data_IF_969426447988
#
_entry.id   IF_969426447988
#
_cell.length_a   1.000
_cell.length_b   1.000
_cell.length_c   1.000
_cell.angle_alpha   90.00
_cell.angle_beta   90.00
_cell.angle_gamma   90.00
#
_symmetry.space_group_name_H-M   'P 1'
#
loop_
_entity.id
_entity.type
_entity.pdbx_description
1 polymer ?
#
# COMPACT_ATOMS: atom_id res chain seq x y z
N UNK A 1 8.83 -9.18 -7.15
CA UNK A 1 8.32 -10.40 -6.41
C UNK A 1 8.25 -9.95 -5.08
N UNK A 2 7.77 -9.92 -3.99
CA UNK A 2 7.99 -9.82 -2.41
C UNK A 2 8.14 -11.02 -1.27
N UNK A 3 8.76 -11.30 -0.23
CA UNK A 3 8.22 -11.90 0.54
C UNK A 3 7.32 -11.56 1.44
N UNK A 4 5.97 -12.10 1.79
CA UNK A 4 4.71 -12.34 3.09
C UNK A 4 4.69 -13.21 3.85
N UNK A 5 4.68 -12.74 5.02
CA UNK A 5 4.40 -13.69 6.35
C UNK A 5 2.53 -14.18 6.42
N UNK A 6 2.56 -15.21 6.54
CA UNK A 6 1.13 -16.11 6.86
C UNK A 6 1.84 -16.55 7.70
N UNK A 7 0.86 -16.29 9.14
CA UNK A 7 0.91 -16.59 10.16
C UNK A 7 0.14 -18.45 10.33
N UNK A 8 -0.40 -18.76 9.79
CA UNK A 8 -1.72 -20.30 9.77
C UNK A 8 -1.18 -20.51 8.06
N UNK A 9 -1.70 -22.06 8.07
CA UNK A 9 -1.36 -22.82 6.92
C UNK A 9 -2.79 -22.32 6.02
N UNK A 10 -2.64 -22.07 4.85
CA UNK A 10 -4.04 -21.09 4.05
C UNK A 10 -3.47 -20.95 2.19
N UNK A 11 -4.69 -20.88 1.95
CA UNK A 11 -4.86 -20.39 0.05
C UNK A 11 -4.64 -19.46 0.01
N UNK A 12 -3.64 -18.87 -0.63
CA UNK A 12 -3.83 -17.00 -1.50
C UNK A 12 -4.21 -17.52 -2.56
N UNK A 13 -5.45 -16.73 -3.15
CA UNK A 13 -5.91 -16.65 -4.55
C UNK A 13 -5.57 -14.85 -4.91
N UNK A 14 -5.07 -14.91 -6.02
CA UNK A 14 -4.86 -13.55 -6.70
C UNK A 14 -5.93 -13.78 -7.87
N UNK A 15 -6.74 -12.42 -7.39
CA UNK A 15 -7.81 -12.12 -8.30
C UNK A 15 -7.62 -10.93 -9.16
N UNK A 16 -8.38 -10.93 -10.34
CA UNK A 16 -8.22 -9.46 -11.53
C UNK A 16 -9.11 -8.66 -10.68
N UNK A 17 -9.60 -7.37 -10.96
CA UNK A 17 -10.83 -6.91 -10.65
C UNK A 17 -12.42 -7.21 -11.03
N UNK A 18 -12.43 -8.03 -11.94
CA UNK A 18 -13.63 -8.54 -12.31
C UNK A 18 -13.58 -9.90 -11.49
N UNK A 19 -13.04 -9.88 -10.91
CA UNK A 19 -13.14 -11.49 -9.85
C UNK A 19 -12.74 -12.88 -10.62
N UNK A 20 -12.05 -12.40 -11.62
CA UNK A 20 -11.31 -13.95 -12.21
C UNK A 20 -9.77 -14.26 -11.42
N UNK A 21 -9.70 -15.63 -11.23
CA UNK A 21 -8.96 -16.20 -10.32
C UNK A 21 -7.80 -16.34 -11.30
N UNK A 22 -6.21 -15.36 -11.34
CA UNK A 22 -5.18 -15.69 -11.58
C UNK A 22 -4.35 -16.59 -11.85
N UNK A 23 -4.24 -16.69 -10.13
CA UNK A 23 -3.21 -17.81 -9.33
C UNK A 23 -3.65 -18.13 -8.19
N UNK A 24 -3.31 -19.08 -7.61
CA UNK A 24 -3.73 -19.71 -6.17
C UNK A 24 -2.06 -20.76 -5.87
N UNK A 25 -2.18 -20.12 -4.70
CA UNK A 25 -1.02 -20.68 -3.82
C UNK A 25 -1.05 -21.30 -2.87
N UNK A 26 -0.84 -22.39 -2.24
CA UNK A 26 -0.79 -23.30 -0.34
C UNK A 26 0.23 -22.30 0.12
N UNK A 27 0.32 -21.16 1.05
CA UNK A 27 0.94 -20.55 1.87
C UNK A 27 1.41 -21.01 3.49
N UNK A 28 2.09 -20.91 3.86
CA UNK A 28 2.68 -20.99 5.32
C UNK A 28 3.77 -20.42 5.51
N UNK A 29 3.62 -19.66 6.74
CA UNK A 29 5.14 -19.05 7.17
C UNK A 29 5.52 -18.24 5.73
N UNK A 30 6.85 -17.48 5.26
CA UNK A 30 6.86 -16.88 3.83
C UNK A 30 6.74 -17.14 3.50
N UNK A 31 5.84 -16.61 2.37
CA UNK A 31 5.75 -17.20 1.00
C UNK A 31 5.90 -15.72 -0.05
N UNK A 32 7.38 -16.50 -1.12
CA UNK A 32 7.33 -15.13 -2.20
C UNK A 32 5.95 -14.62 -3.47
N UNK A 33 5.11 -13.10 -3.34
CA UNK A 33 4.49 -13.58 -3.99
C UNK A 33 4.84 -12.32 -5.09
N UNK A 34 3.98 -12.26 -6.31
CA UNK A 34 4.47 -11.66 -7.05
C UNK A 34 3.65 -10.18 -6.73
N UNK A 35 4.49 -8.86 -7.19
CA UNK A 35 3.60 -7.65 -6.94
C UNK A 35 2.11 -7.31 -7.86
N UNK A 36 1.19 -6.91 -6.87
CA UNK A 36 0.12 -6.89 -7.63
C UNK A 36 -0.30 -5.75 -8.40
N UNK A 37 -0.95 -5.67 -9.56
CA UNK A 37 -1.19 -4.64 -10.47
C UNK A 37 -2.16 -3.77 -9.64
N UNK A 38 -2.27 -2.39 -10.01
CA UNK A 38 -3.50 -1.59 -8.99
C UNK A 38 -4.64 -2.27 -9.29
N UNK A 39 -4.95 -3.00 -10.22
CA UNK A 39 -6.54 -3.80 -10.71
C UNK A 39 -6.70 -5.16 -9.36
N UNK A 40 -5.35 -5.80 -9.11
CA UNK A 40 -5.55 -7.12 -8.26
C UNK A 40 -5.40 -6.82 -6.95
N UNK A 41 -5.77 -8.17 -6.59
CA UNK A 41 -5.78 -8.73 -4.73
C UNK A 41 -5.98 -9.77 -4.95
N UNK A 42 -5.24 -10.21 -3.81
CA UNK A 42 -5.21 -11.29 -2.86
C UNK A 42 -6.55 -11.65 -1.71
N UNK A 43 -6.57 -13.09 -2.01
CA UNK A 43 -7.24 -13.11 -0.54
C UNK A 43 -6.24 -13.97 -0.47
N UNK A 44 -6.23 -13.85 0.75
CA UNK A 44 -5.95 -15.22 1.88
C UNK A 44 -6.65 -15.41 2.64
N UNK A 45 -6.94 -16.78 2.54
CA UNK A 45 -8.02 -17.95 3.00
C UNK A 45 -7.47 -18.82 4.44
N UNK A 46 -7.58 -18.68 5.63
CA UNK A 46 -7.81 -19.59 6.44
C UNK A 46 -8.40 -19.96 7.59
N UNK A 47 -7.75 -20.60 8.67
CA UNK A 47 -8.59 -21.13 9.80
C UNK A 47 -9.66 -19.82 10.61
N UNK A 48 -9.20 -18.74 10.25
CA UNK A 48 -9.66 -17.42 10.89
C UNK A 48 -10.40 -16.37 10.01
N UNK A 49 -10.74 -16.72 8.65
CA UNK A 49 -11.25 -16.14 7.89
C UNK A 49 -10.68 -15.77 6.34
N UNK A 50 -11.28 -14.59 5.55
CA UNK A 50 -10.41 -14.22 4.38
C UNK A 50 -10.48 -12.70 4.55
N UNK A 51 -8.69 -12.83 4.43
CA UNK A 51 -8.03 -11.01 4.65
C UNK A 51 -7.48 -10.81 3.15
N UNK A 52 -8.12 -9.44 2.45
CA UNK A 52 -7.54 -9.04 1.23
C UNK A 52 -6.48 -8.30 1.50
N UNK A 53 -5.59 -8.17 0.41
CA UNK A 53 -4.20 -7.09 0.67
C UNK A 53 -3.83 -7.44 -0.93
N UNK A 54 -3.05 -6.18 -0.94
CA UNK A 54 -1.86 -6.09 -2.06
C UNK A 54 -1.07 -6.73 -1.58
N UNK A 55 0.25 -6.43 -2.55
CA UNK A 55 1.83 -6.93 -2.67
C UNK A 55 2.19 -5.53 -3.54
N UNK A 56 3.09 -4.94 -3.10
CA UNK A 56 3.76 -3.27 -3.35
C UNK A 56 5.47 -3.98 -3.21
N UNK A 57 6.18 -2.98 -3.99
CA UNK A 57 7.27 -3.25 -3.92
C UNK A 57 7.87 -2.35 -2.15
N UNK A 58 9.03 -2.59 -1.82
CA UNK A 58 9.60 -2.11 -0.23
C UNK A 58 10.78 -3.17 0.22
N UNK A 59 10.96 -3.22 1.20
CA UNK A 59 12.17 -3.74 1.82
C UNK A 59 11.54 -4.57 3.54
N UNK A 60 12.07 -5.89 3.38
CA UNK A 60 12.01 -6.88 4.36
C UNK A 60 10.98 -7.89 3.45
N UNK A 61 9.95 -8.29 5.12
CA UNK A 61 8.65 -9.47 4.74
C UNK A 61 7.32 -8.54 5.17
N UNK A 62 6.89 -8.70 4.06
CA UNK A 62 5.34 -8.12 4.29
C UNK A 62 4.69 -8.13 4.99
N UNK A 63 3.83 -7.78 5.94
CA UNK A 63 2.77 -8.28 6.70
C UNK A 63 1.37 -7.66 5.65
N UNK A 64 0.44 -9.10 5.68
CA UNK A 64 -0.49 -8.87 4.87
C UNK A 64 -1.65 -7.96 4.98
N UNK A 65 -1.83 -7.64 6.54
CA UNK A 65 -2.35 -6.68 7.23
C UNK A 65 -2.11 -5.19 6.84
N UNK A 66 -0.95 -5.00 6.85
CA UNK A 66 0.01 -3.35 6.24
C UNK A 66 -1.02 -3.08 5.09
N UNK A 67 -1.05 -3.98 4.11
CA UNK A 67 -1.18 -3.62 2.91
C UNK A 67 -2.27 -3.74 2.18
N UNK A 68 -3.91 -3.83 2.77
CA UNK A 68 -5.37 -4.35 3.00
C UNK A 68 -5.79 -4.20 1.57
N UNK A 69 -4.89 -2.92 0.70
CA UNK A 69 -5.19 -2.41 -0.81
C UNK A 69 -4.05 -1.81 -1.48
N UNK A 70 -4.34 -2.05 -2.99
CA UNK A 70 -2.92 -1.63 -3.65
C UNK A 70 -3.72 0.24 -3.87
N UNK A 71 -2.92 0.53 -3.28
CA UNK A 71 -2.26 2.20 -3.35
C UNK A 71 -1.15 2.63 -4.73
N UNK A 72 -1.64 3.57 -5.06
CA UNK A 72 -1.22 4.38 -6.02
C UNK A 72 -1.34 5.77 -6.33
N UNK A 73 0.27 6.78 -5.98
CA UNK A 73 0.11 8.03 -5.80
C UNK A 73 -0.09 8.77 -6.84
N UNK A 74 0.14 8.48 -8.38
CA UNK A 74 -0.25 9.09 -9.20
C UNK A 74 -0.65 10.49 -9.33
N UNK A 75 -1.90 10.72 -8.55
CA UNK A 75 -2.90 11.50 -8.79
C UNK A 75 -3.36 12.43 -7.17
N UNK A 76 -1.50 11.97 -6.69
CA UNK A 76 -1.90 12.50 -5.15
C UNK A 76 -1.69 14.10 -5.23
N UNK A 77 -2.36 14.78 -4.73
CA UNK A 77 -2.35 16.38 -4.64
C UNK A 77 -1.77 17.13 -3.58
N UNK A 78 -1.02 17.79 -4.30
CA UNK A 78 0.66 18.03 -3.57
C UNK A 78 0.43 19.52 -2.91
N UNK A 79 -0.72 20.20 -3.72
CA UNK A 79 -1.41 21.63 -2.97
C UNK A 79 -2.35 20.76 -1.82
N UNK A 80 -2.89 19.78 -1.70
CA UNK A 80 -3.93 19.63 -0.39
C UNK A 80 -2.85 18.89 0.57
N UNK A 81 -2.11 18.17 0.34
CA UNK A 81 -0.87 17.59 1.09
C UNK A 81 -0.17 17.87 1.88
N UNK A 82 0.37 19.43 1.31
CA UNK A 82 0.78 20.69 1.72
C UNK A 82 0.37 21.72 2.72
N UNK A 83 -0.63 21.61 1.82
CA UNK A 83 -1.81 22.37 3.29
C UNK A 83 -1.83 21.67 4.49
N UNK A 84 -2.13 20.78 4.44
CA UNK A 84 -2.41 19.76 5.80
C UNK A 84 -1.29 19.78 6.80
N UNK A 85 -0.04 19.66 5.90
CA UNK A 85 1.31 19.68 6.79
C UNK A 85 1.23 21.04 7.20
N UNK A 86 1.23 21.77 6.56
CA UNK A 86 1.55 23.31 6.88
C UNK A 86 0.29 23.67 8.60
N UNK A 87 -1.01 23.46 7.42
CA UNK A 87 -2.40 23.84 8.96
C UNK A 87 -2.46 22.67 9.89
N UNK A 88 -2.34 21.61 9.50
CA UNK A 88 -2.64 20.66 10.25
C UNK A 88 -3.83 20.16 10.34
N UNK A 89 -4.66 20.53 8.76
CA UNK A 89 -6.02 19.68 8.67
C UNK A 89 -6.26 20.06 7.89
N UNK A 90 -7.20 19.38 6.56
CA UNK A 90 -7.75 19.56 5.34
C UNK A 90 -8.54 20.50 4.94
N UNK A 91 -8.25 21.18 3.90
CA UNK A 91 -9.09 22.69 2.88
C UNK A 91 -10.85 22.53 2.65
N UNK A 92 -11.18 23.24 3.53
CA UNK A 92 -12.65 22.89 3.04
C UNK A 92 -13.18 22.73 1.68
N UNK A 93 -13.77 21.52 1.40
CA UNK A 93 -14.56 21.10 0.06
C UNK A 93 -13.62 20.43 -0.43
N UNK A 94 -12.47 19.94 -0.46
CA UNK A 94 -11.45 19.36 -0.18
C UNK A 94 -12.11 18.05 -0.96
N UNK A 95 -11.67 17.39 -2.05
CA UNK A 95 -12.16 16.08 -2.59
C UNK A 95 -12.19 15.10 -2.04
N UNK A 96 -12.83 14.24 -1.44
CA UNK A 96 -12.65 12.80 -0.22
C UNK A 96 -12.09 12.06 -0.66
N UNK A 97 -11.81 11.87 -2.14
CA UNK A 97 -10.73 10.83 -2.78
C UNK A 97 -9.35 11.33 -2.68
N UNK A 98 -9.00 12.72 -2.68
CA UNK A 98 -7.50 13.62 -2.84
C UNK A 98 -7.66 13.32 -0.87
N UNK A 99 -8.40 13.97 -0.48
CA UNK A 99 -8.24 13.42 1.45
C UNK A 99 -7.68 12.41 1.33
N UNK A 100 -8.32 11.21 0.87
CA UNK A 100 -8.43 9.63 1.21
C UNK A 100 -6.60 9.38 0.75
N UNK A 101 -6.30 10.02 -0.39
CA UNK A 101 -5.08 9.27 -0.67
C UNK A 101 -4.47 10.16 -0.48
N UNK A 102 -4.01 11.25 0.28
CA UNK A 102 -3.31 12.00 1.32
C UNK A 102 -3.03 11.63 2.37
N UNK A 103 -4.07 10.69 3.18
CA UNK A 103 -4.02 10.29 4.37
C UNK A 103 -3.69 9.09 4.62
N UNK A 104 -3.43 8.11 3.06
CA UNK A 104 -3.30 6.89 2.49
C UNK A 104 -1.59 7.09 2.69
N UNK A 105 -1.30 8.41 1.93
CA UNK A 105 0.22 8.48 1.43
C UNK A 105 0.86 8.69 3.23
N UNK A 106 0.15 9.87 4.28
CA UNK A 106 0.86 9.86 5.04
C UNK A 106 0.99 8.54 6.14
N UNK A 107 -0.26 7.50 5.88
CA UNK A 107 0.63 6.38 6.08
C UNK A 107 1.42 5.67 5.94
N UNK A 108 1.73 5.42 4.96
CA UNK A 108 2.53 4.50 4.30
C UNK A 108 4.08 5.00 4.83
N UNK A 109 4.11 7.00 4.76
CA UNK A 109 5.02 7.50 5.69
C UNK A 109 5.57 6.99 6.67
N UNK A 110 4.57 7.15 7.61
CA UNK A 110 4.46 6.51 9.38
C UNK A 110 4.60 4.88 9.47
N UNK A 111 4.32 4.41 8.86
CA UNK A 111 4.71 2.74 8.40
C UNK A 111 6.28 2.52 8.25
N UNK A 112 6.40 3.52 6.96
CA UNK A 112 8.23 2.96 6.62
C UNK A 112 8.92 3.79 8.07
N UNK A 113 8.71 4.79 8.43
CA UNK A 113 8.93 5.35 9.64
C UNK A 113 9.94 4.52 11.11
N UNK A 114 8.29 3.62 11.25
CA UNK A 114 8.44 2.89 12.47
C UNK A 114 8.81 1.29 12.41
N UNK A 115 9.30 1.28 10.75
CA UNK A 115 10.19 0.36 10.24
C UNK A 115 11.49 0.66 10.10
N UNK A 116 11.69 1.52 10.37
CA UNK A 116 12.96 2.67 9.75
C UNK A 116 13.69 2.02 7.96
N UNK A 117 12.46 2.17 7.07
CA UNK A 117 12.61 0.87 5.89
C UNK A 117 11.91 1.91 5.30
N UNK A 118 12.81 1.34 3.70
CA UNK A 118 11.34 1.59 2.84
C UNK A 118 10.23 0.15 2.63
N UNK A 119 9.56 0.62 3.72
CA UNK A 119 8.89 -0.92 4.07
C UNK A 119 7.71 -1.18 2.57
N UNK A 120 6.73 0.18 2.52
CA UNK A 120 6.24 -0.14 0.99
C UNK A 120 6.23 1.23 0.83
N UNK A 121 6.74 0.67 -0.80
CA UNK A 121 6.85 1.38 -1.99
C UNK A 121 5.66 1.52 -2.89
N UNK A 122 4.32 1.71 -2.56
CA UNK A 122 3.29 1.74 -3.51
C UNK A 122 4.14 2.35 -4.96
N UNK A 123 3.29 2.14 -6.34
CA UNK A 123 3.58 3.32 -7.29
C UNK A 123 3.35 4.83 -7.33
N UNK A 124 4.18 5.19 -7.49
CA UNK A 124 4.04 7.20 -7.38
C UNK A 124 5.26 7.12 -5.87
N UNK A 125 5.02 6.57 -5.18
CA UNK A 125 5.53 6.95 -3.77
C UNK A 125 7.02 7.61 -3.91
N UNK A 126 8.10 6.76 -3.86
CA UNK A 126 9.30 7.67 -4.04
C UNK A 126 9.68 8.92 -5.01
N UNK A 127 8.89 8.96 -6.17
CA UNK A 127 8.55 10.06 -7.27
C UNK A 127 7.82 11.62 -6.40
N UNK A 128 6.60 10.87 -5.61
CA UNK A 128 6.21 11.92 -4.74
C UNK A 128 7.45 12.38 -3.34
N UNK A 129 8.11 12.02 -2.80
CA UNK A 129 8.67 12.36 -2.09
C UNK A 129 9.62 13.03 -2.26
N UNK A 130 10.44 12.32 -3.46
CA UNK A 130 11.48 13.34 -4.20
C UNK A 130 11.44 14.64 -4.27
N UNK A 131 9.99 15.07 -5.33
CA UNK A 131 9.52 16.16 -5.62
C UNK A 131 9.20 17.56 -4.01
N UNK A 132 8.97 16.35 -2.81
CA UNK A 132 8.21 17.16 -1.61
C UNK A 132 9.90 17.49 -1.20
N UNK A 133 10.63 16.62 -1.35
CA UNK A 133 12.07 16.98 -0.69
C UNK A 133 12.58 18.36 -1.38
N UNK A 134 12.75 17.96 -2.55
CA UNK A 134 13.60 19.34 -3.44
C UNK A 134 12.56 20.33 -3.34
N UNK A 135 11.28 20.31 -3.16
CA UNK A 135 10.54 21.40 -2.60
C UNK A 135 11.21 22.33 -1.57
N UNK A 136 11.35 21.66 -0.43
CA UNK A 136 11.78 22.38 0.67
C UNK A 136 13.04 23.22 0.83
N UNK A 137 14.00 22.44 0.43
CA UNK A 137 15.23 22.89 -0.03
C UNK A 137 15.22 23.94 -0.90
N UNK A 138 14.42 25.06 -1.66
CA UNK A 138 14.23 25.81 -2.72
C UNK A 138 13.43 27.18 -2.36
#
# INVERSE_FOLDING_TARGET
>A
MRPVYFPSPGQVLLSSRYGAIKARFSVQGTTTLPISDYSELYAYQNSSGVYKFAVCRGEGVLNYQDYPRALNFYNLDLTLLDAYLVQGRFLEGADFRAIELVKAFLGVCDLNASKNALYLNPPFFEEVQEVFVHALDS
#
